data_IF_715805269735
#
_entry.id   IF_715805269735
#
_cell.length_a   1.000
_cell.length_b   1.000
_cell.length_c   1.000
_cell.angle_alpha   90.00
_cell.angle_beta   90.00
_cell.angle_gamma   90.00
#
_symmetry.space_group_name_H-M   'P 1'
#
loop_
_entity.id
_entity.type
_entity.pdbx_description
1 polymer ?
#
# COMPACT_ATOMS: atom_id res chain seq x y z
N UNK A 1 -43.22 23.11 -27.87
CA UNK A 1 -41.72 23.92 -27.65
C UNK A 1 -41.73 23.58 -26.22
N UNK A 2 -42.41 23.30 -24.98
CA UNK A 2 -42.05 22.93 -23.67
C UNK A 2 -41.27 21.49 -23.59
N UNK A 3 -41.50 20.65 -24.85
CA UNK A 3 -41.05 19.01 -24.63
C UNK A 3 -40.06 19.05 -25.03
N UNK A 4 -39.41 20.60 -26.07
CA UNK A 4 -37.70 20.59 -26.60
C UNK A 4 -37.06 20.84 -25.66
N UNK A 5 -37.83 21.89 -24.81
CA UNK A 5 -36.58 22.60 -23.68
C UNK A 5 -36.72 21.29 -22.24
N UNK A 6 -37.41 20.40 -22.17
CA UNK A 6 -37.61 19.42 -20.97
C UNK A 6 -36.29 18.50 -21.51
N UNK A 7 -36.43 18.01 -22.86
CA UNK A 7 -35.27 16.88 -23.69
C UNK A 7 -33.75 17.61 -23.70
N UNK A 8 -33.55 18.81 -23.14
CA UNK A 8 -32.53 19.65 -23.87
C UNK A 8 -31.67 19.45 -22.18
N UNK A 9 -32.67 20.23 -21.09
CA UNK A 9 -32.65 20.03 -20.00
C UNK A 9 -32.36 18.65 -18.96
N UNK A 10 -32.76 17.34 -20.05
CA UNK A 10 -32.61 16.11 -18.94
C UNK A 10 -31.31 16.05 -19.70
N UNK A 11 -30.83 16.26 -21.02
CA UNK A 11 -29.66 16.01 -21.27
C UNK A 11 -28.29 16.46 -20.97
N UNK A 12 -28.87 17.84 -20.10
CA UNK A 12 -27.64 17.98 -19.24
C UNK A 12 -27.84 17.90 -17.95
N UNK A 13 -28.42 17.37 -17.65
CA UNK A 13 -28.53 17.05 -16.18
C UNK A 13 -27.91 15.66 -16.54
N UNK A 14 -28.08 14.40 -17.13
CA UNK A 14 -27.43 13.04 -17.08
C UNK A 14 -26.13 13.61 -17.15
N UNK A 15 -25.61 14.70 -18.12
CA UNK A 15 -24.17 14.82 -18.57
C UNK A 15 -23.36 15.39 -17.94
N UNK A 16 -23.80 16.16 -16.55
CA UNK A 16 -23.31 16.57 -15.43
C UNK A 16 -23.42 15.59 -14.09
N UNK A 17 -24.48 14.57 -14.56
CA UNK A 17 -24.41 13.53 -13.46
C UNK A 17 -23.17 11.98 -13.62
N UNK A 18 -22.71 12.32 -15.17
CA UNK A 18 -21.81 11.77 -15.72
C UNK A 18 -20.37 11.97 -15.38
N UNK A 19 -20.16 13.23 -15.41
CA UNK A 19 -19.15 14.38 -14.75
C UNK A 19 -18.78 14.26 -13.31
N UNK A 20 -19.73 13.67 -12.75
CA UNK A 20 -19.48 13.74 -11.51
C UNK A 20 -19.04 12.56 -10.91
N UNK A 21 -19.64 11.36 -11.58
CA UNK A 21 -19.16 10.13 -11.07
C UNK A 21 -18.09 9.93 -11.91
N UNK A 22 -17.15 10.34 -12.82
CA UNK A 22 -16.27 10.45 -13.16
C UNK A 22 -14.81 10.81 -12.48
N UNK A 23 -15.03 12.07 -11.65
CA UNK A 23 -14.59 12.50 -10.76
C UNK A 23 -14.40 12.03 -9.69
N UNK A 24 -15.62 11.64 -9.08
CA UNK A 24 -15.35 10.40 -7.91
C UNK A 24 -14.50 9.33 -8.12
N UNK A 25 -14.49 8.31 -9.20
CA UNK A 25 -14.12 7.43 -9.60
C UNK A 25 -12.46 8.06 -9.51
N UNK A 26 -12.11 8.82 -10.58
CA UNK A 26 -10.65 9.74 -10.29
C UNK A 26 -10.25 10.04 -9.18
N UNK A 27 -10.92 10.61 -8.45
CA UNK A 27 -10.90 10.91 -6.53
C UNK A 27 -9.99 9.40 -5.85
N UNK A 28 -11.18 8.63 -6.00
CA UNK A 28 -11.35 7.32 -5.40
C UNK A 28 -9.81 6.30 -5.72
N UNK A 29 -9.28 6.02 -7.61
CA UNK A 29 -8.51 6.01 -7.93
C UNK A 29 -7.00 6.50 -7.72
N UNK A 30 -7.19 7.81 -7.40
CA UNK A 30 -5.99 8.52 -6.92
C UNK A 30 -5.76 8.48 -5.38
N UNK A 31 -6.82 8.41 -4.76
CA UNK A 31 -6.34 8.43 -3.01
C UNK A 31 -6.08 6.98 -2.87
N UNK A 32 -6.18 5.46 -3.84
CA UNK A 32 -5.77 4.48 -3.89
C UNK A 32 -4.33 4.55 -4.17
N UNK A 33 -4.12 4.74 -4.88
CA UNK A 33 -2.57 4.87 -5.23
C UNK A 33 -1.75 5.71 -4.29
N UNK A 34 -1.99 7.16 -3.82
CA UNK A 34 -1.05 7.58 -2.86
C UNK A 34 -1.11 6.29 -1.73
N UNK A 35 -2.37 6.02 -1.36
CA UNK A 35 -2.16 4.71 -0.33
C UNK A 35 -1.07 3.68 -0.51
N UNK A 36 -0.85 3.34 -2.11
CA UNK A 36 -0.17 2.05 -2.15
C UNK A 36 1.11 2.77 -1.72
N UNK A 37 1.56 4.24 -2.62
CA UNK A 37 2.83 4.63 -2.58
C UNK A 37 3.23 5.02 -1.16
N UNK A 38 2.39 5.31 -0.33
CA UNK A 38 2.46 5.43 1.19
C UNK A 38 3.05 4.07 1.88
N UNK A 39 2.54 3.27 1.47
CA UNK A 39 3.27 1.55 1.85
C UNK A 39 4.15 0.98 1.68
N UNK A 40 4.56 1.50 0.01
CA UNK A 40 5.68 1.21 -0.58
C UNK A 40 6.70 1.82 -0.32
N UNK A 41 7.17 2.84 0.16
CA UNK A 41 7.82 3.78 0.76
C UNK A 41 8.13 3.35 2.03
N UNK A 42 6.99 2.95 3.01
CA UNK A 42 7.41 2.87 4.57
C UNK A 42 7.59 0.97 4.19
N UNK A 43 7.68 -0.24 3.39
CA UNK A 43 8.65 -1.46 2.93
C UNK A 43 10.02 -0.78 2.60
N UNK A 44 10.37 0.29 1.14
CA UNK A 44 11.81 0.59 0.90
C UNK A 44 12.48 0.99 2.48
N UNK A 45 11.76 2.48 3.49
CA UNK A 45 12.24 2.61 4.13
C UNK A 45 12.63 1.64 5.50
N UNK A 46 11.93 0.54 5.44
CA UNK A 46 11.81 -0.50 6.26
C UNK A 46 13.44 -1.37 6.32
N UNK A 47 13.37 -1.72 4.59
CA UNK A 47 14.49 -2.73 3.48
C UNK A 47 15.62 -1.83 3.86
N UNK A 48 16.00 -0.73 3.40
CA UNK A 48 17.22 0.38 3.79
C UNK A 48 17.62 0.43 5.33
N UNK A 49 16.70 0.61 6.14
CA UNK A 49 16.58 0.72 7.54
C UNK A 49 17.74 -0.96 8.17
N UNK A 50 16.96 -1.83 7.68
CA UNK A 50 17.82 -3.07 7.73
C UNK A 50 19.06 -3.53 7.35
N UNK A 51 19.66 -2.94 6.02
CA UNK A 51 20.87 -2.96 5.43
C UNK A 51 21.75 -2.20 6.36
N UNK A 52 21.49 -1.03 6.58
CA UNK A 52 22.08 0.28 6.88
C UNK A 52 22.40 -0.27 8.88
N UNK A 53 21.38 -0.29 9.80
CA UNK A 53 21.26 -0.75 11.14
C UNK A 53 21.31 -1.93 11.61
N UNK A 54 21.09 -2.96 11.15
CA UNK A 54 20.86 -4.23 11.43
C UNK A 54 19.69 -4.32 12.85
N UNK A 55 18.88 -3.42 12.70
CA UNK A 55 17.76 -3.15 13.92
C UNK A 55 16.90 -3.30 12.91
N UNK A 56 16.01 -3.44 13.60
CA UNK A 56 14.55 -3.89 12.56
C UNK A 56 13.91 -2.62 13.19
N UNK A 57 12.62 -2.02 12.06
CA UNK A 57 11.81 -0.96 12.38
C UNK A 57 10.52 -1.50 12.96
N UNK A 58 10.39 -0.74 13.89
CA UNK A 58 9.35 -0.81 15.54
C UNK A 58 7.64 -0.75 14.84
N UNK A 59 7.27 -0.24 13.84
CA UNK A 59 5.82 -0.05 13.02
C UNK A 59 5.71 -0.75 12.01
N UNK A 60 4.34 -1.89 12.48
CA UNK A 60 3.43 -2.17 11.13
C UNK A 60 4.24 -3.30 10.16
N UNK A 61 5.35 -3.60 10.56
CA UNK A 61 6.77 -4.07 9.87
C UNK A 61 6.77 -5.31 10.25
N UNK A 62 6.46 -6.38 9.27
CA UNK A 62 7.22 -7.98 9.56
C UNK A 62 8.00 -8.07 8.53
N UNK A 63 9.42 -8.33 9.14
CA UNK A 63 10.46 -8.90 8.81
C UNK A 63 10.25 -10.87 8.17
N UNK A 64 10.71 -11.39 7.24
CA UNK A 64 10.61 -12.44 7.29
C UNK A 64 11.73 -13.19 6.54
N UNK A 65 12.78 -14.22 7.10
CA UNK A 65 13.93 -14.52 6.34
C UNK A 65 12.81 -15.79 5.34
N UNK A 66 13.66 -15.54 3.66
CA UNK A 66 13.38 -15.98 2.94
C UNK A 66 14.23 -17.63 2.71
N UNK A 67 14.58 -18.06 3.43
CA UNK A 67 16.04 -18.44 3.95
C UNK A 67 16.78 -18.73 2.63
N UNK A 68 16.97 -17.63 1.69
CA UNK A 68 18.02 -17.69 0.82
C UNK A 68 18.67 -17.03 1.33
N UNK A 69 20.56 -17.19 1.31
CA UNK A 69 21.41 -16.80 1.76
C UNK A 69 22.53 -16.64 0.77
N UNK A 70 23.28 -15.09 0.56
CA UNK A 70 24.36 -14.78 -0.83
C UNK A 70 25.37 -14.36 -0.10
N UNK A 71 26.78 -15.45 0.55
CA UNK A 71 27.44 -15.06 1.06
C UNK A 71 26.76 -14.69 2.62
N UNK A 72 27.28 -13.42 3.13
CA UNK A 72 27.10 -12.64 4.60
C UNK A 72 25.81 -11.66 4.31
N UNK A 73 25.00 -12.23 3.77
CA UNK A 73 23.88 -11.67 3.23
C UNK A 73 22.78 -12.38 3.03
N UNK A 74 21.38 -11.98 3.68
CA UNK A 74 20.00 -13.43 3.11
C UNK A 74 18.90 -12.62 2.77
N UNK A 75 18.32 -13.22 1.93
CA UNK A 75 16.94 -12.46 1.49
C UNK A 75 15.54 -12.40 2.17
N UNK A 76 15.38 -11.35 3.11
CA UNK A 76 13.89 -11.36 3.69
C UNK A 76 13.10 -10.92 2.74
N UNK A 77 11.87 -11.48 3.47
CA UNK A 77 10.57 -10.61 2.56
C UNK A 77 9.80 -9.66 3.67
N UNK A 78 10.04 -8.37 3.54
CA UNK A 78 9.34 -7.13 4.52
C UNK A 78 7.99 -7.21 3.95
N UNK A 79 7.13 -7.08 5.09
CA UNK A 79 5.50 -6.71 4.71
C UNK A 79 5.83 -5.75 5.96
N UNK A 80 5.10 -4.55 5.01
CA UNK A 80 4.31 -3.49 5.78
C UNK A 80 2.95 -3.31 5.59
N UNK A 81 2.44 -3.23 6.71
CA UNK A 81 0.89 -2.94 6.87
C UNK A 81 1.02 -1.35 7.38
N UNK A 82 -0.08 -0.82 6.30
CA UNK A 82 -0.37 0.87 6.65
C UNK A 82 -1.56 1.17 6.21
N UNK A 83 -2.63 1.75 7.40
CA UNK A 83 -3.95 2.05 7.22
C UNK A 83 -4.49 0.92 7.15
N UNK A 84 -4.52 -0.06 7.30
CA UNK A 84 -5.35 -1.55 6.75
C UNK A 84 -4.87 -2.27 5.35
N UNK A 85 -4.01 -1.70 4.75
CA UNK A 85 -3.70 -2.27 3.33
C UNK A 85 -1.73 -2.69 3.77
N UNK A 86 -1.52 -3.92 3.39
CA UNK A 86 -0.32 -4.65 3.66
C UNK A 86 0.67 -4.77 2.10
N UNK A 87 1.69 -4.16 1.75
CA UNK A 87 2.12 -4.46 0.90
C UNK A 87 3.07 -5.18 1.12
N UNK A 88 4.20 -6.00 0.39
CA UNK A 88 5.45 -7.13 0.70
C UNK A 88 6.29 -6.71 -0.47
N UNK A 89 7.55 -6.75 -0.23
CA UNK A 89 9.16 -6.54 -0.85
C UNK A 89 9.92 -7.29 -0.18
N UNK A 90 10.73 -8.29 -1.61
CA UNK A 90 11.69 -8.75 -0.99
C UNK A 90 12.70 -8.03 -1.22
N UNK A 91 14.09 -8.18 -0.04
CA UNK A 91 15.23 -7.74 -0.55
C UNK A 91 16.29 -8.30 0.45
N UNK A 92 17.83 -8.14 -0.03
CA UNK A 92 18.90 -8.84 0.24
C UNK A 92 19.03 -7.73 2.10
N UNK A 93 19.28 -8.45 3.09
CA UNK A 93 19.99 -7.95 4.14
C UNK A 93 20.84 -8.55 4.78
N UNK A 94 21.68 -7.87 5.73
CA UNK A 94 23.12 -9.00 6.51
C UNK A 94 22.29 -10.18 7.73
N UNK A 95 22.80 -11.18 6.89
CA UNK A 95 22.26 -12.48 7.74
C UNK A 95 22.18 -12.92 9.24
N UNK A 96 21.53 -12.72 9.85
CA UNK A 96 21.20 -12.94 11.70
C UNK A 96 20.77 -12.22 12.11
N UNK A 97 20.30 -11.39 11.30
CA UNK A 97 18.48 -10.59 11.66
C UNK A 97 17.93 -11.34 12.38
N UNK A 98 17.52 -11.21 13.64
CA UNK A 98 16.53 -11.65 14.59
C UNK A 98 14.93 -10.97 13.99
N UNK A 99 14.03 -11.82 13.45
CA UNK A 99 13.22 -10.96 13.30
C UNK A 99 11.80 -11.30 14.35
N UNK A 100 11.33 -9.72 14.66
CA UNK A 100 10.80 -9.29 15.57
C UNK A 100 9.28 -9.76 15.05
N UNK A 101 8.88 -11.09 14.70
CA UNK A 101 7.66 -11.05 14.60
C UNK A 101 6.42 -10.44 15.61
N UNK A 102 6.18 -8.90 15.39
CA UNK A 102 5.50 -8.48 15.53
C UNK A 102 4.17 -9.10 15.00
N UNK A 103 3.52 -9.92 15.65
CA UNK A 103 2.01 -10.51 15.59
C UNK A 103 1.00 -9.63 15.41
N UNK A 104 0.23 -9.35 14.42
CA UNK A 104 -0.73 -8.49 14.28
C UNK A 104 -1.60 -8.63 15.49
N UNK A 105 -2.15 -8.00 16.14
CA UNK A 105 -2.89 -8.08 17.44
C UNK A 105 -4.61 -7.76 16.61
N UNK A 106 -4.96 -8.83 16.22
CA UNK A 106 -6.43 -9.11 15.56
C UNK A 106 -6.88 -10.41 14.89
N UNK A 107 -7.23 -11.50 15.90
CA UNK A 107 -7.52 -12.41 14.92
C UNK A 107 -8.53 -13.04 16.37
N UNK A 108 -9.72 -12.89 16.37
CA UNK A 108 -10.58 -13.53 17.67
C UNK A 108 -10.72 -15.12 17.38
N UNK A 109 -11.17 -15.39 18.05
CA UNK A 109 -10.96 -17.58 17.76
C UNK A 109 -12.20 -17.40 17.00
#
# INVERSE_FOLDING_TARGET
>A
MTMDALAGLFLLASLATLLVVALNLRHRAARELASQRDALHAAQHALQTLQTSRQLPHDGVIVIPSGHRLGERQWYQVAATKNGRSVSLFGLAPAGLVPLTTRPAGDPP
#
